data_IF_520994615370
#
_entry.id   IF_520994615370
#
_cell.length_a   1.000
_cell.length_b   1.000
_cell.length_c   1.000
_cell.angle_alpha   90.00
_cell.angle_beta   90.00
_cell.angle_gamma   90.00
#
_symmetry.space_group_name_H-M   'P 1'
#
loop_
_entity.id
_entity.type
_entity.pdbx_description
1 polymer ?
#
# COMPACT_ATOMS: atom_id res chain seq x y z
N UNK A 1 -9.86 -0.93 -6.26
CA UNK A 1 -9.96 -0.81 -4.66
C UNK A 1 -11.12 -0.24 -4.62
N UNK A 2 -11.67 1.28 -4.78
CA UNK A 2 -12.44 2.19 -4.05
C UNK A 2 -13.79 1.65 -4.15
N UNK A 3 -13.99 1.26 -6.13
CA UNK A 3 -15.60 0.93 -6.60
C UNK A 3 -16.79 0.95 -6.17
N UNK A 4 -16.52 2.69 -6.47
CA UNK A 4 -17.64 3.79 -6.26
C UNK A 4 -18.59 3.68 -5.02
N UNK A 5 -17.67 3.17 -3.72
CA UNK A 5 -17.69 2.81 -2.53
C UNK A 5 -17.18 3.43 -1.39
N UNK A 6 -16.50 4.49 -2.04
CA UNK A 6 -15.24 5.23 -1.35
C UNK A 6 -15.25 6.87 -2.22
N UNK A 7 -14.57 7.58 -1.54
CA UNK A 7 -14.44 9.16 -2.00
C UNK A 7 -12.78 8.99 -2.06
N UNK A 8 -12.21 8.76 -3.60
CA UNK A 8 -10.76 9.24 -4.17
C UNK A 8 -10.42 10.90 -4.34
N UNK A 9 -9.18 10.87 -3.93
CA UNK A 9 -8.74 12.08 -4.50
C UNK A 9 -7.72 12.11 -4.87
N UNK A 10 -7.77 12.76 -6.26
CA UNK A 10 -6.43 13.05 -6.88
C UNK A 10 -5.83 14.06 -6.44
N UNK A 11 -4.56 14.10 -5.88
CA UNK A 11 -3.80 15.66 -5.56
C UNK A 11 -3.07 16.12 -6.53
N UNK A 12 -2.64 17.09 -6.43
CA UNK A 12 -1.18 17.31 -7.49
C UNK A 12 -0.87 18.48 -6.69
N UNK A 13 0.54 18.77 -6.90
CA UNK A 13 1.24 19.52 -5.83
C UNK A 13 1.88 20.53 -6.83
N UNK A 14 1.79 21.84 -6.70
CA UNK A 14 2.81 22.46 -7.78
C UNK A 14 3.22 23.50 -7.35
N UNK A 15 4.47 23.72 -7.80
CA UNK A 15 5.74 24.57 -7.14
C UNK A 15 5.22 26.21 -7.50
N UNK A 16 5.28 27.27 -6.54
CA UNK A 16 4.81 28.44 -6.24
C UNK A 16 5.51 29.29 -6.99
N UNK A 17 5.93 28.95 -8.48
CA UNK A 17 6.51 29.60 -9.24
C UNK A 17 5.46 30.02 -10.19
N UNK A 18 4.46 31.23 -10.29
CA UNK A 18 3.55 31.43 -10.88
C UNK A 18 2.46 31.18 -11.80
N UNK A 19 2.18 30.35 -10.95
CA UNK A 19 0.86 29.77 -11.72
C UNK A 19 -0.52 30.26 -11.07
N UNK A 20 -0.88 31.18 -12.08
CA UNK A 20 -2.54 32.01 -12.26
C UNK A 20 -3.83 30.91 -11.51
N UNK A 21 -4.47 31.39 -10.43
CA UNK A 21 -5.64 30.50 -9.92
C UNK A 21 -6.12 30.23 -11.20
N UNK A 22 -6.56 30.86 -12.71
CA UNK A 22 -6.78 30.89 -13.76
C UNK A 22 -6.14 29.08 -14.12
N UNK A 23 -5.03 29.23 -14.24
CA UNK A 23 -4.10 28.02 -14.60
C UNK A 23 -4.24 26.87 -13.71
N UNK A 24 -4.48 26.94 -12.24
CA UNK A 24 -5.39 26.02 -11.95
C UNK A 24 -5.96 25.29 -11.89
N UNK A 25 -7.31 26.11 -11.88
CA UNK A 25 -8.64 25.42 -12.35
C UNK A 25 -8.74 24.55 -13.84
N UNK A 26 -7.97 25.54 -14.52
CA UNK A 26 -7.92 24.57 -16.16
C UNK A 26 -7.57 23.19 -15.83
N UNK A 27 -6.22 23.28 -15.36
CA UNK A 27 -5.27 22.24 -15.02
C UNK A 27 -6.29 20.78 -14.52
N UNK A 28 -6.51 21.49 -13.18
CA UNK A 28 -7.98 20.66 -12.37
C UNK A 28 -8.87 20.00 -13.10
N UNK A 29 -9.50 20.68 -14.12
CA UNK A 29 -10.64 20.46 -14.96
C UNK A 29 -9.97 19.76 -15.96
N UNK A 30 -8.73 20.01 -16.96
CA UNK A 30 -7.93 18.68 -17.32
C UNK A 30 -7.54 17.40 -16.92
N UNK A 31 -7.37 17.09 -15.53
CA UNK A 31 -7.07 16.22 -15.19
C UNK A 31 -8.16 15.51 -14.89
N UNK A 32 -9.73 16.38 -14.60
CA UNK A 32 -10.91 15.44 -14.15
C UNK A 32 -11.38 14.96 -15.83
N UNK A 33 -11.47 15.56 -16.52
CA UNK A 33 -11.85 14.81 -18.04
C UNK A 33 -11.36 13.48 -18.49
N UNK A 34 -9.52 13.90 -18.10
CA UNK A 34 -8.63 12.72 -17.70
C UNK A 34 -9.37 11.39 -17.38
N UNK A 35 -9.79 11.59 -15.91
CA UNK A 35 -10.17 10.50 -15.11
C UNK A 35 -11.15 10.09 -15.93
N UNK A 36 -12.26 10.73 -16.19
CA UNK A 36 -13.82 9.99 -16.34
C UNK A 36 -13.67 9.74 -17.53
N UNK A 37 -12.43 9.58 -18.64
CA UNK A 37 -12.55 9.08 -19.77
C UNK A 37 -12.17 7.61 -19.34
N UNK A 38 -11.53 7.32 -18.42
CA UNK A 38 -11.45 6.11 -17.62
C UNK A 38 -12.13 6.00 -16.55
N UNK A 39 -12.85 6.08 -16.80
CA UNK A 39 -13.99 5.62 -15.47
C UNK A 39 -13.27 5.51 -14.29
N UNK A 40 -12.78 6.65 -14.11
CA UNK A 40 -12.42 6.97 -12.78
C UNK A 40 -13.14 8.04 -12.20
N UNK A 41 -13.96 7.54 -11.19
CA UNK A 41 -14.25 8.86 -10.13
C UNK A 41 -13.76 8.74 -9.12
N UNK A 42 -12.65 10.33 -8.83
CA UNK A 42 -12.64 11.05 -8.38
C UNK A 42 -12.33 12.64 -8.46
N UNK A 43 -12.69 12.60 -6.96
CA UNK A 43 -12.02 14.35 -6.86
C UNK A 43 -11.04 15.10 -7.08
N UNK A 44 -10.40 16.06 -7.86
CA UNK A 44 -9.52 16.41 -8.35
C UNK A 44 -8.67 17.37 -7.28
N UNK A 45 -8.00 17.89 -6.55
CA UNK A 45 -7.48 18.95 -6.22
C UNK A 45 -5.88 18.86 -6.44
N UNK A 46 -5.79 20.65 -6.90
CA UNK A 46 -4.49 21.29 -6.55
C UNK A 46 -4.18 22.12 -5.54
N UNK A 47 -2.91 22.38 -5.46
CA UNK A 47 -2.61 22.94 -4.64
C UNK A 47 -0.95 23.38 -5.03
N UNK A 48 -0.59 24.65 -4.40
CA UNK A 48 0.43 25.18 -4.69
C UNK A 48 1.39 25.19 -3.44
N UNK A 49 2.56 24.81 -3.77
CA UNK A 49 3.62 24.66 -2.33
C UNK A 49 5.40 24.97 -2.61
N UNK A 50 5.60 25.46 -2.02
CA UNK A 50 7.67 25.87 -2.27
C UNK A 50 7.89 24.11 -2.87
N UNK A 51 7.83 23.40 -2.14
CA UNK A 51 7.72 22.28 -2.93
C UNK A 51 7.18 20.85 -2.35
N UNK A 52 7.20 19.25 -3.43
CA UNK A 52 6.19 18.59 -2.90
C UNK A 52 6.13 17.72 -1.86
N UNK A 53 7.61 17.93 -0.20
CA UNK A 53 6.56 17.26 0.65
C UNK A 53 5.94 18.00 1.53
N UNK A 54 6.65 19.84 1.03
CA UNK A 54 5.52 20.79 2.23
C UNK A 54 4.36 20.50 1.73
N UNK A 55 3.49 20.54 -0.06
CA UNK A 55 2.13 20.67 -0.07
C UNK A 55 1.50 19.40 0.33
N UNK A 56 2.50 18.31 0.27
CA UNK A 56 1.95 17.06 0.70
C UNK A 56 1.44 16.66 2.25
N UNK A 57 2.09 17.56 3.21
CA UNK A 57 1.96 17.62 4.28
C UNK A 57 0.83 18.68 4.99
N UNK A 58 0.91 19.97 4.36
CA UNK A 58 -0.65 20.59 3.95
C UNK A 58 -1.76 19.40 3.68
N UNK A 59 -2.13 18.73 2.38
CA UNK A 59 -2.82 18.08 1.82
C UNK A 59 -3.20 17.17 3.30
N UNK A 60 -2.18 16.89 3.80
CA UNK A 60 -2.62 15.54 4.93
C UNK A 60 -3.09 15.99 6.03
N UNK A 61 -2.80 17.28 6.53
CA UNK A 61 -3.47 18.18 7.97
C UNK A 61 -4.87 18.39 7.34
N UNK A 62 -4.98 19.31 6.11
CA UNK A 62 -5.87 20.50 6.00
C UNK A 62 -6.95 19.57 4.86
N UNK A 63 -7.18 18.19 3.87
CA UNK A 63 -7.57 18.28 3.08
C UNK A 63 -9.44 17.39 3.99
N UNK A 64 -10.08 17.37 3.37
CA UNK A 64 -11.62 16.80 4.05
C UNK A 64 -12.51 17.88 3.94
N UNK A 65 -13.64 17.49 4.75
CA UNK A 65 -14.71 18.47 5.39
C UNK A 65 -15.62 17.56 6.58
N UNK A 66 -15.28 18.15 7.45
CA UNK A 66 -15.66 17.35 9.03
C UNK A 66 -15.41 15.98 9.19
N UNK A 67 -15.95 15.19 9.28
CA UNK A 67 -15.63 14.18 9.39
C UNK A 67 -15.47 13.13 8.14
N UNK A 68 -15.45 13.76 7.20
CA UNK A 68 -15.20 13.29 6.18
C UNK A 68 -13.82 13.70 5.69
N UNK A 69 -12.33 12.69 5.92
CA UNK A 69 -11.57 12.79 5.69
C UNK A 69 -10.55 11.56 5.19
N UNK A 70 -9.41 11.97 4.01
CA UNK A 70 -8.91 10.97 3.52
C UNK A 70 -8.57 9.80 4.74
N UNK A 71 -8.57 8.58 4.53
CA UNK A 71 -8.13 7.61 5.66
C UNK A 71 -6.57 6.94 5.23
N UNK A 72 -6.53 6.94 3.86
CA UNK A 72 -5.25 6.00 3.23
C UNK A 72 -4.97 6.85 2.06
N UNK A 73 -3.99 7.11 2.18
CA UNK A 73 -2.65 8.17 1.67
C UNK A 73 -2.00 7.27 0.41
N UNK A 74 -1.84 7.12 -0.61
CA UNK A 74 -1.56 6.13 -2.03
C UNK A 74 0.17 7.20 -2.16
N UNK A 75 0.83 6.43 -2.48
CA UNK A 75 1.83 7.32 -3.00
C UNK A 75 2.72 6.15 -4.05
N UNK A 76 3.52 6.84 -5.02
CA UNK A 76 4.15 5.95 -5.80
C UNK A 76 5.61 6.23 -4.42
N UNK A 77 6.60 5.08 -5.28
CA UNK A 77 7.50 4.61 -4.73
C UNK A 77 8.78 5.91 -5.02
N UNK A 78 9.59 6.12 -4.20
CA UNK A 78 10.60 7.55 -4.84
C UNK A 78 12.13 6.65 -4.48
N UNK A 79 12.60 6.09 -5.57
CA UNK A 79 14.03 5.70 -5.86
C UNK A 79 15.18 6.69 -5.88
N UNK A 80 14.79 7.83 -6.35
CA UNK A 80 15.81 9.22 -5.83
C UNK A 80 16.24 9.24 -4.55
N UNK A 81 17.99 8.83 -4.27
CA UNK A 81 18.79 9.13 -2.93
C UNK A 81 18.60 10.38 -2.35
N UNK A 82 18.51 11.33 -3.65
CA UNK A 82 18.69 12.35 -2.95
C UNK A 82 17.52 13.12 -2.14
N UNK A 83 16.23 12.37 -2.68
CA UNK A 83 15.23 12.95 -2.08
C UNK A 83 14.06 11.89 -0.81
N UNK A 84 15.07 10.50 -0.31
CA UNK A 84 14.75 9.72 0.04
C UNK A 84 14.43 10.12 1.38
N UNK A 85 15.68 11.03 2.31
CA UNK A 85 15.20 11.33 3.67
C UNK A 85 13.82 12.05 3.75
N UNK A 86 13.82 13.50 2.95
CA UNK A 86 12.24 13.87 3.04
C UNK A 86 11.11 13.13 3.37
N UNK A 87 11.24 12.07 1.79
CA UNK A 87 10.23 11.28 1.08
C UNK A 87 9.59 10.09 2.91
N UNK A 88 10.60 10.26 3.27
CA UNK A 88 10.49 8.79 4.56
C UNK A 88 9.87 9.73 5.88
N UNK A 89 10.62 11.09 5.71
CA UNK A 89 10.02 12.01 6.76
C UNK A 89 8.16 12.56 6.73
N UNK A 90 7.80 12.32 5.12
CA UNK A 90 6.30 12.56 4.35
C UNK A 90 5.40 11.36 5.07
N UNK A 91 6.21 10.18 4.92
CA UNK A 91 5.18 8.65 5.39
C UNK A 91 5.12 8.79 6.73
N UNK A 92 6.07 9.42 7.95
CA UNK A 92 6.47 9.27 9.24
C UNK A 92 4.92 10.18 9.41
N UNK A 93 4.63 10.93 8.60
CA UNK A 93 3.74 12.58 9.35
C UNK A 93 2.46 11.62 8.81
N UNK A 94 2.57 11.15 7.63
CA UNK A 94 1.08 10.79 7.50
C UNK A 94 0.62 9.97 8.24
N UNK A 95 1.60 9.02 8.61
CA UNK A 95 1.12 7.74 9.58
C UNK A 95 0.92 8.50 11.03
N UNK A 96 1.59 9.34 11.49
CA UNK A 96 1.60 9.87 12.79
C UNK A 96 0.42 10.65 12.61
N UNK A 97 -0.31 11.70 11.61
CA UNK A 97 -1.77 11.78 11.10
C UNK A 97 -2.84 10.57 11.30
N UNK A 98 -2.63 9.57 11.56
CA UNK A 98 -3.59 8.24 11.69
C UNK A 98 -3.87 8.03 10.55
N UNK A 99 -3.33 8.23 9.45
CA UNK A 99 -3.45 7.29 8.27
C UNK A 99 -2.85 5.93 7.62
N UNK A 100 -3.69 5.26 6.98
CA UNK A 100 -2.48 4.49 6.14
C UNK A 100 -1.85 5.12 4.89
N UNK A 101 -1.05 4.33 5.15
CA UNK A 101 -0.01 4.65 4.12
C UNK A 101 0.25 3.26 2.85
N UNK A 102 0.24 3.49 1.63
CA UNK A 102 0.19 2.67 0.59
C UNK A 102 1.21 3.00 -0.15
N UNK A 103 2.14 2.78 -0.74
CA UNK A 103 3.23 3.03 -1.40
C UNK A 103 3.55 1.85 -2.75
N UNK A 104 3.06 2.72 -3.74
CA UNK A 104 3.30 1.45 -5.18
C UNK A 104 4.57 1.78 -5.91
N UNK A 105 5.60 0.52 -5.69
CA UNK A 105 6.98 0.12 -6.38
C UNK A 105 6.61 -0.39 -7.19
N UNK A 106 6.34 0.35 -8.94
CA UNK A 106 5.93 -0.24 -9.96
C UNK A 106 7.01 -1.35 -10.61
N UNK A 107 7.28 -2.62 -10.79
CA UNK A 107 8.09 -2.67 -11.61
C UNK A 107 7.54 -2.69 -13.41
N UNK A 108 8.53 -1.76 -14.15
CA UNK A 108 7.97 -0.82 -15.12
C UNK A 108 7.96 -1.92 -16.56
N UNK A 109 8.99 -2.95 -16.30
CA UNK A 109 9.10 -4.01 -17.23
C UNK A 109 7.98 -5.01 -17.24
N UNK A 110 7.36 -5.59 -16.03
CA UNK A 110 6.71 -6.81 -15.83
C UNK A 110 5.38 -6.30 -15.67
N UNK A 111 5.07 -5.30 -15.10
CA UNK A 111 4.08 -4.40 -14.41
C UNK A 111 3.16 -4.91 -13.47
N UNK A 112 1.38 -5.63 -13.90
CA UNK A 112 1.39 -6.40 -12.82
C UNK A 112 1.06 -8.01 -13.67
N UNK A 113 1.77 -8.44 -14.70
CA UNK A 113 1.89 -9.90 -15.46
C UNK A 113 0.54 -9.80 -15.83
N UNK A 114 -0.14 -11.33 -15.20
CA UNK A 114 -1.08 -12.03 -15.61
C UNK A 114 -2.26 -11.72 -14.90
N UNK A 115 -2.10 -10.81 -13.59
CA UNK A 115 -3.17 -10.65 -12.92
C UNK A 115 -3.96 -11.77 -11.75
N UNK A 116 -2.92 -13.07 -12.10
CA UNK A 116 -3.55 -14.19 -11.48
C UNK A 116 -3.02 -14.60 -9.87
N UNK A 117 -1.79 -14.33 -9.59
CA UNK A 117 -0.85 -13.89 -8.02
C UNK A 117 -0.78 -13.19 -7.51
N UNK A 118 -1.60 -12.86 -6.35
CA UNK A 118 -0.63 -11.64 -5.41
C UNK A 118 -0.17 -12.61 -4.27
N UNK A 119 0.81 -12.10 -3.82
CA UNK A 119 1.73 -12.47 -2.81
C UNK A 119 1.77 -11.52 -1.32
N UNK A 120 1.15 -11.97 -0.39
CA UNK A 120 0.89 -10.98 0.95
C UNK A 120 1.71 -11.84 1.61
N UNK A 121 2.51 -11.03 1.76
CA UNK A 121 3.82 -10.98 3.40
C UNK A 121 3.89 -10.51 4.19
N UNK A 122 3.26 -11.24 5.52
CA UNK A 122 3.05 -11.08 7.00
C UNK A 122 3.96 -11.64 7.85
N UNK A 123 4.71 -10.44 8.33
CA UNK A 123 5.36 -10.17 9.35
C UNK A 123 5.09 -10.30 10.56
N UNK A 124 4.04 -11.30 10.93
CA UNK A 124 3.30 -10.74 12.55
C UNK A 124 2.68 -9.21 13.56
N UNK A 125 2.57 -8.41 12.06
CA UNK A 125 2.23 -7.13 12.90
C UNK A 125 0.48 -7.26 12.32
N UNK A 126 -0.60 -7.45 13.06
CA UNK A 126 -1.48 -7.90 12.71
C UNK A 126 -2.47 -6.73 12.13
N UNK A 127 -2.01 -5.02 11.84
CA UNK A 127 -2.39 -3.91 11.20
C UNK A 127 -2.42 -3.96 9.87
N UNK A 128 -1.29 -4.32 9.77
CA UNK A 128 -0.59 -4.54 8.58
C UNK A 128 -1.16 -5.37 7.61
N UNK A 129 -1.14 -6.91 8.57
CA UNK A 129 -1.17 -8.14 7.84
C UNK A 129 -2.87 -7.80 7.46
N UNK A 130 -3.48 -6.89 7.63
CA UNK A 130 -4.89 -7.59 7.85
C UNK A 130 -5.23 -5.65 6.70
N UNK A 131 -4.56 -5.02 6.53
CA UNK A 131 -4.57 -4.10 5.82
C UNK A 131 -4.80 -4.61 4.23
N UNK A 132 -3.79 -4.82 4.31
CA UNK A 132 -2.53 -5.82 3.12
C UNK A 132 -3.84 -6.64 2.51
N UNK A 133 -4.83 -7.83 3.24
CA UNK A 133 -5.57 -8.51 2.78
C UNK A 133 -6.46 -8.13 2.41
N UNK A 134 -7.52 -7.37 3.30
CA UNK A 134 -8.55 -5.71 2.87
C UNK A 134 -8.23 -5.71 1.34
N UNK A 135 -6.77 -4.80 0.90
CA UNK A 135 -6.83 -4.56 -0.40
C UNK A 135 -6.56 -5.51 -1.21
N UNK A 136 -5.79 -6.92 -0.99
CA UNK A 136 -5.93 -7.87 -1.81
C UNK A 136 -7.58 -8.21 -2.17
N UNK A 137 -8.26 -8.33 -1.26
CA UNK A 137 -9.42 -8.57 -1.42
C UNK A 137 -10.28 -7.38 -2.40
N UNK A 138 -9.71 -6.44 -1.80
CA UNK A 138 -10.48 -5.25 -2.73
C UNK A 138 -10.59 -4.94 -4.14
N UNK A 139 -8.91 -5.84 -4.22
CA UNK A 139 -8.43 -5.72 -5.50
C UNK A 139 -8.95 -6.80 -6.57
N UNK A 140 -9.62 -8.13 -5.98
CA UNK A 140 -9.87 -8.85 -6.77
C UNK A 140 -11.79 -9.04 -7.06
N UNK A 141 -12.07 -7.21 -6.34
CA UNK A 141 -13.37 -7.35 -6.81
C UNK A 141 -13.56 -6.50 -8.78
N UNK A 142 -12.15 -6.17 -8.61
CA UNK A 142 -11.61 -5.79 -10.07
C UNK A 142 -12.02 -6.92 -11.21
N UNK A 143 -12.64 -6.67 -12.41
CA UNK A 143 -12.81 -8.10 -13.21
C UNK A 143 -11.27 -8.26 -14.08
N UNK A 144 -10.35 -7.63 -13.94
CA UNK A 144 -8.91 -7.84 -14.30
C UNK A 144 -8.36 -9.12 -13.23
N UNK A 145 -8.82 -8.97 -11.92
CA UNK A 145 -7.88 -9.65 -10.46
C UNK A 145 -9.12 -10.78 -10.16
N UNK A 146 -10.16 -10.85 -11.18
CA UNK A 146 -11.32 -11.77 -10.22
C UNK A 146 -10.94 -13.02 -10.34
N UNK A 147 -9.72 -13.24 -10.82
CA UNK A 147 -9.05 -15.25 -11.06
C UNK A 147 -8.44 -14.68 -10.04
N UNK A 148 -7.55 -13.95 -9.28
CA UNK A 148 -6.17 -13.77 -8.75
C UNK A 148 -6.49 -14.58 -7.72
N UNK A 149 -5.20 -15.45 -7.06
CA UNK A 149 -5.22 -16.24 -6.21
C UNK A 149 -4.16 -15.33 -4.85
N UNK A 150 -5.04 -15.62 -3.59
CA UNK A 150 -4.18 -14.34 -2.43
C UNK A 150 -3.85 -15.30 -2.12
N UNK A 151 -1.97 -15.77 -1.88
CA UNK A 151 -1.02 -16.26 -1.05
C UNK A 151 -0.83 -15.28 0.08
N UNK A 152 -1.23 -16.42 1.38
CA UNK A 152 -0.58 -15.71 2.74
C UNK A 152 0.34 -16.56 3.41
N UNK A 153 2.09 -15.51 3.08
CA UNK A 153 2.89 -15.65 3.01
C UNK A 153 2.86 -15.37 4.70
N UNK A 154 4.33 -16.18 5.35
CA UNK A 154 4.75 -16.34 6.37
C UNK A 154 5.75 -16.99 6.60
N UNK A 155 7.38 -16.76 6.87
CA UNK A 155 8.58 -17.15 7.50
C UNK A 155 8.63 -17.41 8.80
N UNK A 156 8.85 -19.12 9.26
CA UNK A 156 8.91 -19.30 10.66
C UNK A 156 10.71 -20.25 10.69
N UNK A 157 11.05 -20.08 12.13
CA UNK A 157 12.25 -19.96 12.36
C UNK A 157 12.28 -21.96 11.80
N UNK A 158 11.23 -22.39 12.75
CA UNK A 158 11.63 -24.16 12.54
C UNK A 158 10.26 -24.42 12.21
N UNK A 159 10.14 -25.84 11.88
CA UNK A 159 8.87 -26.57 11.65
C UNK A 159 7.87 -26.35 12.68
N UNK A 160 8.53 -26.53 14.21
CA UNK A 160 7.45 -26.48 15.23
C UNK A 160 6.79 -25.60 15.31
N UNK A 161 7.27 -24.26 15.13
CA UNK A 161 6.80 -23.02 14.87
C UNK A 161 6.03 -23.21 13.92
N UNK A 162 5.90 -23.41 12.40
CA UNK A 162 5.26 -23.47 11.74
C UNK A 162 3.86 -24.41 11.78
N UNK A 163 4.45 -25.18 12.32
CA UNK A 163 2.81 -26.25 12.33
C UNK A 163 1.76 -25.95 13.74
N UNK A 164 2.59 -24.81 14.59
CA UNK A 164 1.58 -23.93 15.40
C UNK A 164 0.98 -23.19 14.70
N UNK A 165 1.75 -22.36 13.94
CA UNK A 165 1.39 -21.03 12.56
C UNK A 165 -0.01 -21.57 11.75
N UNK A 166 0.46 -22.81 11.21
CA UNK A 166 -0.94 -23.33 10.63
C UNK A 166 -2.03 -23.93 10.63
N UNK A 167 -2.00 -24.17 11.98
CA UNK A 167 -3.56 -23.90 13.08
C UNK A 167 -4.32 -22.99 13.06
N UNK A 168 -3.36 -21.59 13.98
CA UNK A 168 -3.65 -20.67 14.25
C UNK A 168 -4.66 -19.88 12.80
N UNK A 169 -3.63 -19.95 11.92
CA UNK A 169 -4.04 -19.23 10.76
C UNK A 169 -5.43 -19.89 10.27
N UNK A 170 -5.01 -20.83 9.84
CA UNK A 170 -6.35 -21.84 9.37
C UNK A 170 -7.63 -21.22 9.39
N UNK A 171 -7.76 -21.26 11.25
CA UNK A 171 -8.92 -20.38 11.71
C UNK A 171 -9.28 -19.52 11.12
N UNK A 172 -8.60 -18.16 11.31
CA UNK A 172 -8.03 -16.69 11.21
C UNK A 172 -9.15 -16.39 9.82
N UNK A 173 -8.34 -16.81 8.87
CA UNK A 173 -8.56 -17.35 7.50
C UNK A 173 -10.12 -17.36 6.78
N UNK A 174 -10.25 -18.36 7.20
CA UNK A 174 -11.64 -19.08 7.18
C UNK A 174 -12.83 -17.92 8.32
N UNK A 175 -12.35 -17.06 8.94
CA UNK A 175 -13.93 -16.38 9.83
C UNK A 175 -13.65 -15.15 8.45
N UNK A 176 -12.28 -14.83 8.12
CA UNK A 176 -12.70 -14.06 6.92
C UNK A 176 -13.30 -13.95 5.33
N UNK A 177 -13.69 -15.47 5.51
CA UNK A 177 -14.04 -15.55 3.88
C UNK A 177 -13.81 -14.82 2.42
N UNK A 178 -12.15 -15.02 2.68
CA UNK A 178 -11.27 -14.16 1.77
C UNK A 178 -10.72 -14.91 0.65
N UNK A 179 -11.04 -16.10 0.97
CA UNK A 179 -10.95 -16.95 -0.06
C UNK A 179 -9.32 -17.06 -0.66
N UNK A 180 -8.17 -17.56 0.93
CA UNK A 180 -6.57 -16.93 0.49
C UNK A 180 -5.92 -18.70 0.75
N UNK A 181 -4.97 -18.71 0.30
CA UNK A 181 -4.07 -19.80 0.21
C UNK A 181 -2.98 -19.87 1.27
N UNK A 182 -2.66 -20.54 2.70
CA UNK A 182 -1.85 -20.30 2.99
C UNK A 182 -0.72 -20.48 2.89
N UNK A 183 0.48 -20.26 2.82
CA UNK A 183 1.84 -20.61 3.19
C UNK A 183 3.07 -20.05 3.69
N UNK A 184 3.27 -21.35 4.75
CA UNK A 184 3.87 -20.72 5.87
C UNK A 184 4.97 -21.75 5.46
N UNK A 185 6.23 -20.73 5.27
CA UNK A 185 7.70 -21.11 5.33
C UNK A 185 8.54 -21.34 6.44
N UNK A 186 9.30 -22.01 6.09
CA UNK A 186 10.33 -22.33 7.21
C UNK A 186 11.90 -21.72 6.89
N UNK A 187 12.32 -20.98 7.68
CA UNK A 187 13.53 -20.25 7.47
C UNK A 187 15.05 -21.27 7.12
N UNK A 188 14.97 -21.93 8.29
CA UNK A 188 16.29 -23.23 8.55
C UNK A 188 17.18 -22.54 8.55
N UNK A 189 17.45 -20.76 9.28
CA UNK A 189 18.62 -20.68 8.67
C UNK A 189 18.88 -19.54 7.47
N UNK A 190 18.09 -19.76 6.84
CA UNK A 190 18.35 -18.67 5.32
C UNK A 190 17.66 -17.39 5.98
N UNK A 191 17.82 -16.20 4.81
CA UNK A 191 17.80 -15.09 5.50
C UNK A 191 16.42 -15.09 4.67
N UNK A 192 15.60 -14.02 5.37
CA UNK A 192 14.26 -13.61 5.02
C UNK A 192 14.10 -13.10 2.95
N UNK A 193 15.61 -12.26 2.89
CA UNK A 193 15.83 -12.19 1.78
C UNK A 193 15.80 -13.28 0.31
N UNK A 194 16.38 -13.99 0.62
CA UNK A 194 16.29 -15.25 -0.28
C UNK A 194 14.91 -16.35 -0.02
N UNK A 195 14.31 -16.16 0.60
CA UNK A 195 13.59 -17.04 0.95
C UNK A 195 12.06 -16.20 -0.17
N UNK A 196 12.43 -14.59 0.35
CA UNK A 196 10.99 -13.40 -0.37
C UNK A 196 11.35 -13.32 -2.36
N UNK A 197 12.62 -13.75 -2.44
CA UNK A 197 13.01 -13.82 -4.14
C UNK A 197 12.31 -15.57 -4.63
N UNK A 198 13.05 -16.55 -4.06
CA UNK A 198 12.50 -17.69 -4.55
C UNK A 198 10.87 -17.87 -4.70
N UNK A 199 10.32 -17.38 -3.44
CA UNK A 199 9.16 -17.54 -3.56
C UNK A 199 8.21 -16.61 -3.99
N UNK A 200 8.78 -15.76 -4.42
CA UNK A 200 7.56 -14.57 -4.93
C UNK A 200 8.38 -14.25 -6.54
N UNK A 201 9.04 -14.73 -7.36
CA UNK A 201 9.85 -14.51 -8.45
C UNK A 201 8.27 -14.19 -9.75
N UNK A 202 7.58 -15.16 -9.47
CA UNK A 202 6.08 -15.62 -10.44
C UNK A 202 5.06 -15.01 -9.98
N UNK A 203 5.45 -13.93 -8.82
CA UNK A 203 4.03 -13.24 -8.12
C UNK A 203 3.61 -11.93 -9.43
N UNK A 204 2.20 -11.64 -9.64
CA UNK A 204 1.98 -10.86 -10.31
C UNK A 204 2.06 -9.68 -9.46
N UNK A 205 1.60 -9.50 -8.49
CA UNK A 205 1.34 -8.38 -7.22
C UNK A 205 2.12 -8.64 -5.87
N UNK A 206 3.40 -7.98 -5.17
CA UNK A 206 3.27 -8.56 -3.89
C UNK A 206 2.81 -7.32 -2.82
N UNK A 207 2.38 -7.67 -1.68
CA UNK A 207 1.91 -6.77 -0.75
C UNK A 207 2.62 -7.25 0.39
N UNK A 208 3.86 -6.24 0.89
CA UNK A 208 4.49 -6.04 2.07
C UNK A 208 4.36 -4.71 3.52
N UNK A 209 4.72 -5.44 4.66
CA UNK A 209 3.94 -4.40 5.28
C UNK A 209 5.44 -3.45 5.83
N UNK A 210 5.23 -2.30 6.28
CA UNK A 210 6.78 -1.40 6.79
C UNK A 210 6.74 -1.57 8.15
N UNK A 211 8.17 -1.51 8.26
CA UNK A 211 7.88 -1.02 9.71
C UNK A 211 7.15 0.14 10.36
N UNK A 212 7.04 0.48 11.63
CA UNK A 212 6.59 1.78 12.28
C UNK A 212 7.83 2.45 12.07
N UNK A 213 7.46 3.87 11.83
CA UNK A 213 8.36 5.06 11.58
C UNK A 213 8.91 5.04 12.93
N UNK A 214 10.45 4.63 12.53
CA UNK A 214 11.36 5.38 14.01
C UNK A 214 12.26 6.31 13.89
N UNK A 215 13.63 6.86 14.37
CA UNK A 215 14.48 7.28 14.02
C UNK A 215 15.56 7.00 13.14
N UNK A 216 15.24 5.75 12.60
CA UNK A 216 16.21 4.82 11.67
C UNK A 216 15.21 4.84 10.48
N UNK A 217 13.86 5.07 10.83
CA UNK A 217 13.19 4.85 9.71
C UNK A 217 13.16 4.84 7.95
N UNK A 218 14.60 6.04 7.86
CA UNK A 218 15.38 6.03 5.89
C UNK A 218 15.85 5.32 6.49
N UNK A 219 16.94 4.63 7.01
CA UNK A 219 17.56 3.39 6.81
C UNK A 219 17.27 2.28 6.85
N UNK A 220 15.49 1.87 7.65
CA UNK A 220 15.00 0.56 7.11
C UNK A 220 14.59 0.45 6.15
N UNK A 221 13.92 1.83 5.47
CA UNK A 221 13.35 2.12 3.97
C UNK A 221 14.65 1.92 2.88
N UNK A 222 15.63 2.99 3.14
CA UNK A 222 16.92 1.85 2.46
C UNK A 222 16.81 0.41 2.08
N UNK A 223 17.07 0.10 3.18
CA UNK A 223 17.11 -1.46 3.13
C UNK A 223 16.13 -2.42 3.06
N UNK A 224 15.11 -1.96 2.91
CA UNK A 224 13.94 -2.51 2.29
C UNK A 224 13.54 -2.33 0.87
N UNK A 225 14.40 -1.42 0.39
CA UNK A 225 14.55 -1.00 -0.98
C UNK A 225 15.00 -2.29 -1.85
N UNK A 226 16.61 -2.06 -1.09
CA UNK A 226 17.71 -3.27 -1.61
C UNK A 226 17.19 -4.85 -1.51
N UNK A 227 16.47 -4.99 -0.38
CA UNK A 227 16.06 -6.32 -0.23
C UNK A 227 15.13 -6.99 -0.95
N UNK A 228 14.18 -5.66 -2.02
CA UNK A 228 12.84 -5.91 -2.85
C UNK A 228 13.22 -5.55 -4.21
N UNK A 229 14.77 -4.98 -4.40
CA UNK A 229 15.25 -5.17 -5.69
C UNK A 229 15.37 -6.10 -6.82
N UNK A 230 14.66 -6.14 -8.13
CA UNK A 230 14.23 -7.32 -8.87
C UNK A 230 13.14 -8.08 -8.79
N UNK A 231 12.31 -7.59 -7.77
CA UNK A 231 10.88 -8.60 -7.67
C UNK A 231 9.93 -8.12 -8.59
N UNK A 232 8.90 -8.57 -8.85
CA UNK A 232 7.65 -8.10 -9.20
C UNK A 232 7.26 -6.38 -8.67
N UNK A 233 6.14 -6.25 -9.16
CA UNK A 233 5.59 -5.45 -8.18
C UNK A 233 5.02 -5.31 -6.98
N UNK A 234 5.60 -4.34 -6.17
CA UNK A 234 5.17 -4.07 -5.02
C UNK A 234 4.59 -3.29 -4.50
N UNK A 235 3.46 -3.33 -3.27
CA UNK A 235 2.59 -2.73 -2.74
C UNK A 235 3.01 -2.28 -1.04
N UNK A 236 4.01 -1.53 -0.69
CA UNK A 236 4.72 -1.08 0.64
C UNK A 236 3.34 -1.18 1.46
N UNK A 237 3.00 -1.13 2.29
CA UNK A 237 1.81 -0.53 3.10
C UNK A 237 2.00 -0.79 4.65
N UNK A 238 1.47 0.79 5.80
CA UNK A 238 1.83 0.73 6.72
C UNK A 238 0.62 1.20 7.10
N UNK A 239 -0.11 0.01 7.78
CA UNK A 239 -1.53 0.98 8.57
C UNK A 239 -1.59 1.94 9.76
N UNK A 240 -2.65 2.41 9.71
CA UNK A 240 -2.62 3.48 10.67
C UNK A 240 -2.32 3.40 12.04
N UNK A 241 -2.01 3.58 13.10
CA UNK A 241 -1.57 3.14 14.73
C UNK A 241 -3.22 2.95 14.93
N UNK A 242 -3.66 2.02 15.88
CA UNK A 242 -5.11 1.56 16.04
C UNK A 242 -6.11 1.04 15.03
N UNK A 243 -5.67 0.61 14.11
CA UNK A 243 -6.25 -0.03 12.46
C UNK A 243 -6.78 -1.01 13.58
N UNK A 244 -7.77 -1.63 13.36
CA UNK A 244 -8.82 -2.68 13.79
C UNK A 244 -9.45 -3.61 12.66
N UNK A 245 -9.15 -4.23 12.07
CA UNK A 245 -9.74 -4.96 10.84
C UNK A 245 -11.20 -5.86 10.87
N UNK A 246 -10.97 -6.22 12.22
CA UNK A 246 -12.31 -7.17 12.09
C UNK A 246 -14.02 -6.20 12.19
N UNK A 247 -13.70 -4.77 12.60
CA UNK A 247 -14.50 -3.89 12.95
C UNK A 247 -14.93 -3.82 11.16
N UNK A 248 -14.18 -3.87 10.45
CA UNK A 248 -14.58 -3.06 9.11
C UNK A 248 -15.28 -4.51 7.98
N UNK A 249 -14.83 -5.85 8.49
CA UNK A 249 -15.45 -6.76 8.19
C UNK A 249 -17.30 -7.22 8.17
N UNK A 250 -17.25 -6.82 10.31
CA UNK A 250 -18.59 -7.25 10.63
C UNK A 250 -19.73 -6.13 10.04
N UNK A 251 -19.49 -5.26 9.83
CA UNK A 251 -20.47 -3.81 9.14
C UNK A 251 -20.85 -4.49 7.86
N UNK A 252 -20.21 -4.88 7.28
CA UNK A 252 -20.04 -5.52 5.44
C UNK A 252 -20.81 -6.64 4.99
N UNK A 253 -20.88 -7.54 5.90
CA UNK A 253 -21.61 -8.77 6.03
C UNK A 253 -23.21 -9.36 6.74
#
# INVERSE_FOLDING_TARGET
LTHNRGLVTVSSILPSSSHSVAKQAQLEQTISEYLERRSVQALVRLVTAPDLFTGARQLVETYGIGPLVPNTVLLGDNETLSRRQPYCRLITHIHQAKRNVVILRENREQGFGSRQRIDVWWGGKQANGSLMLLLAYLLRSDLKWQNAEIYLKLVLPNEIAAQAARANLSNWVKQLRIGVICQVLVSQGRSFNTILHESSTDADLIFMGMATPDDKFTQYYESLQLKTAGLPTIVFVLAAPGFAFHEVLSEDL
#
